data_IF_476924137116
#
_entry.id   IF_476924137116
#
_cell.length_a   1.000
_cell.length_b   1.000
_cell.length_c   1.000
_cell.angle_alpha   90.00
_cell.angle_beta   90.00
_cell.angle_gamma   90.00
#
_symmetry.space_group_name_H-M   'P 1'
#
loop_
_entity.id
_entity.type
_entity.pdbx_description
1 polymer ?
#
# COMPACT_ATOMS: atom_id res chain seq x y z
N UNK A 1 12.95 15.19 -48.77
CA UNK A 1 12.80 15.03 -47.63
C UNK A 1 13.85 14.23 -46.40
N UNK A 2 15.26 14.53 -45.86
CA UNK A 2 16.17 13.77 -45.94
C UNK A 2 15.51 12.56 -44.34
N UNK A 3 15.84 11.18 -44.83
CA UNK A 3 14.87 10.35 -43.87
C UNK A 3 15.40 10.44 -42.60
N UNK A 4 17.06 10.64 -42.52
CA UNK A 4 17.64 10.92 -41.31
C UNK A 4 17.08 11.79 -40.47
N UNK A 5 16.65 13.28 -41.01
CA UNK A 5 16.34 14.32 -40.05
C UNK A 5 14.54 13.64 -39.62
N UNK A 6 14.00 13.60 -40.32
CA UNK A 6 12.86 12.01 -39.35
C UNK A 6 12.98 11.44 -38.61
N UNK A 7 13.98 10.08 -38.87
CA UNK A 7 14.73 9.88 -37.62
C UNK A 7 15.46 10.22 -36.94
N UNK A 8 16.23 11.69 -36.98
CA UNK A 8 16.76 12.38 -35.60
C UNK A 8 15.04 13.12 -34.56
N UNK A 9 13.92 13.07 -35.21
CA UNK A 9 13.02 13.60 -34.85
C UNK A 9 12.39 13.14 -33.90
N UNK A 10 12.15 11.22 -34.11
CA UNK A 10 11.69 10.17 -33.49
C UNK A 10 12.52 10.19 -32.33
N UNK A 11 13.79 9.94 -32.25
CA UNK A 11 14.93 10.33 -31.41
C UNK A 11 14.60 11.07 -30.45
N UNK A 12 15.25 12.35 -30.84
CA UNK A 12 14.63 12.88 -30.18
C UNK A 12 12.95 12.65 -29.04
N UNK A 13 12.05 12.84 -29.96
CA UNK A 13 10.71 12.66 -29.12
C UNK A 13 11.01 11.17 -27.87
N UNK A 14 11.73 9.63 -28.38
CA UNK A 14 12.18 8.75 -27.46
C UNK A 14 12.53 9.55 -25.78
N UNK A 15 13.28 10.77 -26.01
CA UNK A 15 13.84 10.69 -24.85
C UNK A 15 12.80 11.58 -24.37
N UNK A 16 12.11 12.76 -24.45
CA UNK A 16 11.32 13.55 -24.66
C UNK A 16 10.27 12.62 -23.39
N UNK A 17 9.46 11.30 -24.17
CA UNK A 17 8.69 10.58 -23.40
C UNK A 17 9.58 9.68 -21.94
N UNK A 18 9.12 10.65 -20.37
CA UNK A 18 9.67 10.22 -19.75
C UNK A 18 8.92 9.34 -18.80
N UNK A 19 7.51 9.46 -19.28
CA UNK A 19 6.07 8.30 -19.19
C UNK A 19 6.65 6.79 -19.37
N UNK A 20 7.41 6.15 -18.29
CA UNK A 20 7.47 4.36 -18.69
C UNK A 20 6.41 3.68 -19.45
N UNK A 21 4.27 4.50 -19.15
CA UNK A 21 3.92 3.86 -20.04
C UNK A 21 3.73 4.18 -21.46
N UNK A 22 3.95 5.81 -21.71
CA UNK A 22 4.03 6.09 -23.38
C UNK A 22 5.22 5.08 -23.82
N UNK A 23 6.45 5.18 -23.38
CA UNK A 23 7.13 4.49 -24.06
C UNK A 23 6.78 2.93 -24.21
N UNK A 24 6.52 2.57 -23.71
CA UNK A 24 5.87 0.67 -24.07
C UNK A 24 4.24 1.30 -25.22
N UNK A 25 3.71 2.06 -25.01
CA UNK A 25 2.47 2.41 -26.49
C UNK A 25 3.21 2.78 -27.38
N UNK A 26 3.60 3.46 -27.18
CA UNK A 26 4.75 4.13 -28.96
C UNK A 26 5.43 2.47 -28.98
N UNK A 27 6.24 2.03 -28.31
CA UNK A 27 6.71 0.35 -28.67
C UNK A 27 6.14 -0.46 -29.52
N UNK A 28 4.42 -0.05 -28.74
CA UNK A 28 3.60 -1.30 -29.27
C UNK A 28 3.08 -0.52 -30.79
N UNK A 29 2.77 0.34 -31.19
CA UNK A 29 2.39 0.89 -32.12
C UNK A 29 3.87 0.48 -33.84
N UNK A 30 5.41 0.88 -32.91
CA UNK A 30 6.07 0.93 -33.76
C UNK A 30 6.59 -0.94 -34.27
N UNK A 31 6.50 -1.73 -32.97
CA UNK A 31 6.32 -2.69 -33.22
C UNK A 31 5.17 -3.85 -34.55
N UNK A 32 4.03 -3.20 -34.32
CA UNK A 32 2.87 -3.48 -34.77
C UNK A 32 2.86 -2.74 -36.77
N UNK A 33 3.85 -1.92 -36.54
CA UNK A 33 3.73 -1.47 -37.91
C UNK A 33 5.33 -2.62 -38.64
N UNK A 34 5.94 -2.27 -38.06
CA UNK A 34 6.93 -3.84 -38.38
C UNK A 34 6.70 -5.14 -38.95
N UNK A 35 5.67 -5.81 -37.89
CA UNK A 35 5.08 -7.22 -38.16
C UNK A 35 4.25 -7.07 -39.50
N UNK A 36 3.56 -6.00 -39.66
CA UNK A 36 2.64 -5.23 -41.31
C UNK A 36 3.55 -5.80 -42.13
N UNK A 37 4.42 -4.87 -42.04
CA UNK A 37 5.58 -4.81 -43.19
C UNK A 37 6.64 -5.82 -43.78
N UNK A 38 6.86 -6.73 -42.48
CA UNK A 38 7.46 -8.10 -42.63
C UNK A 38 6.92 -9.05 -43.56
N UNK A 39 5.30 -8.91 -43.35
CA UNK A 39 4.38 -10.15 -43.40
C UNK A 39 3.86 -9.13 -44.71
N UNK A 40 3.96 -8.25 -45.09
CA UNK A 40 3.66 -7.87 -46.74
C UNK A 40 4.50 -8.27 -47.56
N UNK A 41 6.03 -8.59 -47.25
CA UNK A 41 7.37 -9.09 -48.19
C UNK A 41 6.46 -10.05 -49.39
N UNK A 42 7.49 -10.64 -50.51
CA UNK A 42 6.72 -11.47 -51.47
C UNK A 42 6.76 -12.14 -50.87
N UNK A 43 7.75 -13.15 -50.14
CA UNK A 43 8.40 -14.31 -49.07
C UNK A 43 8.36 -13.32 -47.66
N UNK A 44 7.05 -13.68 -46.63
CA UNK A 44 7.28 -13.07 -45.56
C UNK A 44 8.54 -14.05 -44.47
N UNK A 45 8.82 -12.47 -43.77
CA UNK A 45 9.90 -13.22 -43.05
C UNK A 45 9.82 -13.16 -41.77
N UNK A 46 9.45 -14.47 -41.25
CA UNK A 46 9.17 -15.18 -40.42
C UNK A 46 9.93 -15.11 -39.11
N UNK A 47 11.20 -15.06 -39.13
CA UNK A 47 11.74 -15.05 -38.33
C UNK A 47 12.28 -13.65 -37.44
N UNK A 48 12.17 -12.43 -38.15
CA UNK A 48 11.49 -11.32 -37.77
C UNK A 48 10.24 -10.71 -36.90
N UNK A 49 9.04 -11.66 -37.88
CA UNK A 49 7.90 -11.39 -37.19
C UNK A 49 8.18 -11.97 -35.87
N UNK A 50 8.68 -13.11 -35.47
CA UNK A 50 8.13 -14.01 -33.88
C UNK A 50 8.95 -13.06 -33.05
N UNK A 51 9.87 -12.64 -33.64
CA UNK A 51 11.02 -11.55 -32.51
C UNK A 51 9.77 -10.73 -32.04
N UNK A 52 9.09 -9.60 -32.77
CA UNK A 52 8.84 -8.85 -32.86
C UNK A 52 7.04 -9.20 -31.98
N UNK A 53 6.59 -10.64 -31.95
CA UNK A 53 6.08 -10.77 -31.26
C UNK A 53 6.10 -11.11 -30.32
N UNK A 54 7.24 -11.79 -29.75
CA UNK A 54 7.58 -11.86 -28.23
C UNK A 54 7.77 -10.45 -27.79
N UNK A 55 8.13 -9.23 -28.27
CA UNK A 55 8.61 -8.24 -27.90
C UNK A 55 7.04 -6.85 -27.71
N UNK A 56 6.25 -7.26 -28.67
CA UNK A 56 4.50 -6.73 -28.58
C UNK A 56 3.96 -7.76 -27.23
N UNK A 57 4.47 -8.88 -26.96
CA UNK A 57 3.67 -9.58 -25.89
C UNK A 57 4.30 -8.77 -24.61
N UNK A 58 5.57 -8.59 -24.35
CA UNK A 58 5.81 -8.23 -23.50
C UNK A 58 6.13 -6.90 -23.30
N UNK A 59 5.64 -5.71 -23.99
CA UNK A 59 5.02 -4.64 -23.90
C UNK A 59 3.91 -4.65 -23.34
N UNK A 60 3.06 -5.20 -24.35
CA UNK A 60 1.32 -4.99 -23.69
C UNK A 60 1.13 -5.81 -21.95
N UNK A 61 1.83 -6.64 -21.96
CA UNK A 61 2.07 -7.11 -20.28
C UNK A 61 2.33 -5.96 -19.27
N UNK A 62 3.26 -5.46 -19.82
CA UNK A 62 4.00 -4.18 -19.14
C UNK A 62 2.98 -3.11 -19.11
N UNK A 63 2.46 -2.72 -20.14
CA UNK A 63 1.40 -1.88 -20.37
C UNK A 63 0.02 -2.15 -19.47
N UNK A 64 -0.55 -3.47 -19.31
CA UNK A 64 -1.66 -4.00 -17.99
C UNK A 64 -0.97 -3.45 -16.49
N UNK A 65 0.00 -4.39 -16.40
CA UNK A 65 0.87 -4.16 -14.90
C UNK A 65 0.64 -2.50 -14.38
N UNK A 66 1.03 -1.71 -16.04
CA UNK A 66 1.56 -0.23 -15.12
C UNK A 66 -0.18 0.36 -15.29
N UNK A 67 -0.81 -0.13 -15.89
CA UNK A 67 -2.43 0.54 -15.64
C UNK A 67 -2.66 0.10 -14.57
N UNK A 68 -2.74 -1.18 -14.21
CA UNK A 68 -2.96 -1.51 -12.96
C UNK A 68 -2.79 -0.85 -11.52
N UNK A 69 -1.58 -0.39 -11.50
CA UNK A 69 -0.58 0.37 -10.56
C UNK A 69 -1.11 1.86 -10.56
N UNK A 70 -1.25 2.48 -11.81
CA UNK A 70 -1.90 3.82 -11.81
C UNK A 70 -3.42 4.11 -11.63
N UNK A 71 -4.01 2.70 -11.45
CA UNK A 71 -5.94 3.20 -11.45
C UNK A 71 -5.98 3.68 -10.04
N UNK A 72 -6.69 4.51 -9.95
CA UNK A 72 -6.95 5.73 -9.00
C UNK A 72 -7.95 4.92 -7.82
N UNK A 73 -7.52 4.22 -6.50
CA UNK A 73 -7.56 4.22 -5.45
C UNK A 73 -8.85 4.86 -5.00
N UNK A 74 -10.08 3.86 -5.29
CA UNK A 74 -11.41 5.06 -4.55
C UNK A 74 -11.93 4.65 -2.79
N UNK A 75 -11.07 5.70 -2.09
CA UNK A 75 -11.24 4.93 -0.59
C UNK A 75 -12.58 5.85 -0.24
N UNK A 76 -13.43 4.72 0.83
CA UNK A 76 -14.60 5.87 1.46
C UNK A 76 -14.22 6.67 2.32
N UNK A 77 -15.03 7.25 2.60
CA UNK A 77 -14.69 8.68 3.63
C UNK A 77 -13.77 8.33 4.86
N UNK A 78 -14.55 7.46 5.37
CA UNK A 78 -13.96 7.10 6.71
C UNK A 78 -12.13 6.46 6.71
N UNK A 79 -11.77 5.88 5.50
CA UNK A 79 -10.77 5.15 4.99
C UNK A 79 -10.00 6.03 5.02
N UNK A 80 -10.34 7.17 3.89
CA UNK A 80 -9.24 8.40 3.34
C UNK A 80 -9.40 8.95 4.46
N UNK A 81 -9.42 9.84 5.54
CA UNK A 81 -9.45 9.96 6.95
C UNK A 81 -8.20 9.29 7.92
N UNK A 82 -8.27 7.84 7.94
CA UNK A 82 -7.47 6.90 8.69
C UNK A 82 -6.18 7.04 7.98
N UNK A 83 -6.23 7.33 6.39
CA UNK A 83 -5.04 6.84 5.71
C UNK A 83 -3.81 8.17 5.68
N UNK A 84 -5.22 9.56 5.69
CA UNK A 84 -4.74 10.86 5.89
C UNK A 84 -3.98 10.99 7.33
N UNK A 85 -4.37 10.43 8.10
CA UNK A 85 -3.89 10.59 9.45
C UNK A 85 -2.56 9.88 10.26
N UNK A 86 -2.97 8.73 9.66
CA UNK A 86 -2.15 7.70 10.37
C UNK A 86 -0.82 6.62 9.48
N UNK A 87 -1.64 6.70 7.82
CA UNK A 87 -1.04 5.87 7.04
C UNK A 87 -0.33 7.07 5.77
N UNK A 88 -0.21 7.75 6.03
CA UNK A 88 0.47 8.69 4.64
C UNK A 88 2.07 8.10 4.10
N UNK A 89 2.55 7.60 5.11
CA UNK A 89 3.43 7.11 4.50
C UNK A 89 3.70 5.67 3.52
N UNK A 90 2.27 5.42 3.39
CA UNK A 90 2.38 4.30 2.54
C UNK A 90 1.83 4.94 1.00
N UNK A 91 1.56 3.96 0.29
CA UNK A 91 0.88 4.85 -1.07
C UNK A 91 -0.14 4.39 -1.37
N UNK A 92 -1.23 4.83 -1.70
CA UNK A 92 -2.96 4.29 -1.86
C UNK A 92 -2.96 2.98 -2.34
N UNK A 93 -2.07 2.29 -2.83
CA UNK A 93 -2.40 0.88 -3.07
C UNK A 93 -1.74 -0.02 -2.18
N UNK A 94 -1.10 0.22 -1.35
CA UNK A 94 -0.23 -0.13 0.29
C UNK A 94 -1.16 -0.06 0.79
N UNK A 95 -2.14 1.16 1.28
CA UNK A 95 -2.44 0.95 2.27
C UNK A 95 -4.03 0.22 1.82
N UNK A 96 -4.61 0.01 0.49
CA UNK A 96 -5.55 -0.52 0.49
C UNK A 96 -5.11 -2.40 0.47
N UNK A 97 -3.72 -2.35 0.65
CA UNK A 97 -3.42 -3.96 0.87
C UNK A 97 -3.73 -4.35 2.22
N UNK A 98 -3.44 -3.24 2.71
CA UNK A 98 -3.12 -3.45 4.78
C UNK A 98 -4.99 -3.75 4.98
N UNK A 99 -5.49 -2.48 4.37
CA UNK A 99 -7.41 -2.69 4.53
C UNK A 99 -7.85 -3.64 4.68
N UNK A 100 -7.44 -4.41 3.41
CA UNK A 100 -8.21 -5.65 3.08
C UNK A 100 -8.34 -6.64 4.01
N UNK A 101 -7.06 -6.55 4.79
CA UNK A 101 -7.17 -7.80 6.09
C UNK A 101 -7.75 -7.28 7.12
N UNK A 102 -7.70 -5.68 7.47
CA UNK A 102 -8.45 -5.18 8.43
C UNK A 102 -9.95 -5.42 9.05
N UNK A 103 -10.63 -5.34 10.01
CA UNK A 103 -11.94 -5.32 10.36
C UNK A 103 -11.90 -4.00 11.15
N UNK A 104 -13.78 -3.39 10.62
CA UNK A 104 -13.98 -2.49 11.51
C UNK A 104 -15.10 -2.47 12.46
N UNK A 105 -14.94 -1.85 13.58
CA UNK A 105 -15.82 -2.27 14.84
C UNK A 105 -16.46 -1.09 15.63
N UNK A 106 -17.06 -0.84 15.76
CA UNK A 106 -18.09 -0.07 16.82
C UNK A 106 -17.61 -0.61 18.23
N UNK A 107 -17.42 0.36 19.59
CA UNK A 107 -17.34 -0.53 20.52
C UNK A 107 -17.79 0.63 21.60
N UNK A 108 -18.37 0.47 22.49
CA UNK A 108 -19.48 1.83 23.53
C UNK A 108 -18.58 1.92 24.56
N UNK A 109 -18.94 3.26 25.24
CA UNK A 109 -17.53 3.48 25.78
C UNK A 109 -17.88 2.31 27.22
N UNK A 110 -16.15 2.39 27.74
CA UNK A 110 -15.91 1.44 29.16
C UNK A 110 -16.24 -0.29 29.21
N UNK A 111 -15.73 -0.32 27.64
CA UNK A 111 -15.06 -1.62 27.11
C UNK A 111 -13.83 -2.00 27.49
N UNK A 112 -13.12 -3.20 27.64
CA UNK A 112 -12.14 -3.13 27.78
C UNK A 112 -11.74 -4.02 26.50
N UNK A 113 -10.73 -3.59 25.29
CA UNK A 113 -10.06 -3.63 24.48
C UNK A 113 -9.16 -4.67 24.47
N UNK A 114 -8.12 -4.51 25.54
CA UNK A 114 -6.49 -5.57 26.03
C UNK A 114 -7.21 -5.51 27.22
N UNK A 115 -6.83 -7.09 27.74
CA UNK A 115 -6.23 -7.35 29.16
C UNK A 115 -5.38 -7.55 29.37
N UNK A 116 -4.39 -7.07 30.35
CA UNK A 116 -3.10 -6.90 30.99
C UNK A 116 -2.99 -8.81 31.26
N UNK A 117 -1.87 -9.07 30.83
CA UNK A 117 -1.68 -10.71 31.31
C UNK A 117 -2.27 -11.61 30.41
N UNK A 118 -2.68 -11.40 29.52
CA UNK A 118 -3.45 -12.54 28.45
C UNK A 118 -3.26 -11.79 26.83
N UNK A 119 -3.03 -13.13 26.23
CA UNK A 119 -2.38 -13.12 24.93
C UNK A 119 -3.20 -11.97 24.19
N UNK A 120 -2.48 -11.40 23.11
CA UNK A 120 -2.94 -10.33 22.06
C UNK A 120 -2.93 -10.80 20.51
N UNK A 121 -3.53 -11.20 20.10
CA UNK A 121 -3.63 -11.77 18.92
C UNK A 121 -4.12 -10.84 17.62
N UNK A 122 -4.25 -9.29 18.14
CA UNK A 122 -4.48 -8.31 16.97
C UNK A 122 -3.93 -6.94 17.65
N UNK A 123 -3.68 -6.20 16.29
CA UNK A 123 -3.49 -4.68 15.98
C UNK A 123 -4.65 -3.98 15.80
N UNK A 124 -4.36 -2.72 16.60
CA UNK A 124 -6.03 -2.20 16.57
C UNK A 124 -5.05 -0.18 15.81
N UNK A 125 -5.86 0.59 15.32
CA UNK A 125 -5.37 1.53 15.22
C UNK A 125 -7.09 2.27 15.52
N UNK A 126 -7.14 3.29 16.57
CA UNK A 126 -8.17 4.25 16.70
C UNK A 126 -8.62 5.23 15.47
N UNK A 127 -10.06 4.66 14.59
CA UNK A 127 -10.09 5.95 13.46
C UNK A 127 -11.02 6.68 14.61
N UNK A 128 -11.70 6.86 15.85
CA UNK A 128 -12.48 7.88 16.09
C UNK A 128 -12.33 7.47 17.77
N UNK A 129 -12.57 8.39 18.63
CA UNK A 129 -12.95 8.31 20.09
C UNK A 129 -11.40 8.27 21.00
N UNK A 130 -11.78 7.84 22.10
CA UNK A 130 -10.84 7.81 23.19
C UNK A 130 -10.67 6.53 23.70
N UNK A 131 -9.34 6.04 24.52
CA UNK A 131 -9.00 4.89 25.50
C UNK A 131 -8.58 5.60 26.48
N UNK A 132 -8.45 4.67 27.21
CA UNK A 132 -7.02 4.79 28.75
C UNK A 132 -6.99 3.82 28.48
N UNK A 133 -5.41 3.97 29.20
CA UNK A 133 -4.31 2.77 29.62
C UNK A 133 -4.34 2.60 31.01
N UNK A 134 -4.84 1.75 31.75
CA UNK A 134 -4.63 0.96 33.20
C UNK A 134 -3.94 0.45 33.31
N UNK A 135 -3.08 0.44 34.31
CA UNK A 135 -1.90 -0.69 35.24
C UNK A 135 -2.03 -0.35 36.66
N UNK A 136 -3.16 -1.79 36.93
CA UNK A 136 -3.07 -2.37 38.20
C UNK A 136 -4.41 -1.49 38.92
N UNK A 137 -5.11 -1.28 38.07
CA UNK A 137 -6.63 -0.47 38.25
C UNK A 137 -6.17 0.95 38.25
N UNK A 138 -4.83 1.50 38.10
CA UNK A 138 -5.14 3.17 37.94
C UNK A 138 -4.59 3.56 36.42
N UNK A 139 -5.37 4.37 35.98
CA UNK A 139 -5.04 5.54 34.75
C UNK A 139 -4.28 6.05 34.57
N UNK A 140 -3.11 5.60 33.64
CA UNK A 140 -1.72 6.16 33.49
C UNK A 140 -1.58 7.21 32.52
N UNK A 141 -2.28 7.14 31.30
CA UNK A 141 -2.76 7.83 30.36
C UNK A 141 -3.68 7.73 28.89
N UNK A 142 -4.30 8.41 28.83
CA UNK A 142 -5.17 8.14 27.31
C UNK A 142 -4.70 8.53 25.48
N UNK A 143 -5.37 7.39 24.92
CA UNK A 143 -4.87 7.31 23.48
C UNK A 143 -6.15 8.07 22.79
N UNK A 144 -6.09 8.83 21.87
CA UNK A 144 -6.78 9.42 21.23
C UNK A 144 -6.16 8.92 19.43
N UNK A 145 -8.03 8.90 18.64
CA UNK A 145 -7.48 9.12 17.26
C UNK A 145 -6.35 8.98 16.94
N UNK A 146 -5.97 7.97 16.03
CA UNK A 146 -4.56 7.92 14.95
C UNK A 146 -3.51 7.32 15.77
N UNK A 147 -4.05 7.02 17.37
CA UNK A 147 -2.80 6.24 18.00
C UNK A 147 -3.21 4.64 17.69
N UNK A 148 -2.40 3.73 17.85
CA UNK A 148 -2.52 2.24 17.83
C UNK A 148 -2.57 1.64 19.28
N UNK A 149 -2.96 0.30 19.08
CA UNK A 149 -3.34 -0.39 20.73
C UNK A 149 -2.94 -1.76 20.31
N UNK A 150 -1.68 -2.43 20.68
CA UNK A 150 -1.46 -3.76 20.62
C UNK A 150 -0.13 -3.51 19.90
N UNK A 151 0.77 -2.42 19.21
CA UNK A 151 1.52 -2.02 18.54
C UNK A 151 2.94 -2.74 19.55
N UNK A 152 3.03 -2.62 20.57
CA UNK A 152 3.75 -3.61 21.44
C UNK A 152 3.81 -4.89 21.81
N UNK A 153 2.86 -5.47 21.02
CA UNK A 153 2.64 -6.68 21.10
C UNK A 153 3.08 -6.98 19.97
N UNK A 154 2.24 -6.42 18.78
CA UNK A 154 2.98 -6.63 17.77
C UNK A 154 4.47 -6.74 17.48
N UNK A 155 5.29 -5.48 17.77
CA UNK A 155 6.47 -5.75 17.38
C UNK A 155 6.89 -6.31 17.94
N UNK A 156 6.89 -7.16 19.50
CA UNK A 156 7.96 -7.41 20.38
C UNK A 156 7.25 -8.72 20.60
N UNK A 157 6.16 -9.38 20.30
CA UNK A 157 5.60 -10.65 20.67
C UNK A 157 5.42 -11.26 22.05
N UNK A 158 5.58 -9.85 23.09
CA UNK A 158 5.25 -9.78 24.31
C UNK A 158 3.57 -9.85 24.59
N UNK A 159 3.28 -10.30 25.56
CA UNK A 159 1.93 -10.05 26.22
C UNK A 159 1.67 -8.59 26.86
N UNK A 160 0.38 -8.14 26.83
CA UNK A 160 0.31 -6.72 27.39
C UNK A 160 0.30 -7.03 28.94
N UNK A 161 0.63 -5.95 29.65
CA UNK A 161 0.74 -5.58 30.90
C UNK A 161 -0.06 -4.61 31.68
N UNK A 162 -1.09 -4.18 30.54
CA UNK A 162 -2.04 -2.74 31.27
C UNK A 162 -3.17 -3.38 30.14
N UNK A 163 -4.17 -2.95 30.67
CA UNK A 163 -5.80 -2.45 30.33
C UNK A 163 -6.13 -1.34 29.18
N UNK A 164 -6.72 -1.72 28.58
CA UNK A 164 -6.67 -0.84 27.83
C UNK A 164 -8.41 -0.58 27.75
N UNK A 165 -9.02 0.22 28.32
CA UNK A 165 -10.71 0.61 28.22
C UNK A 165 -10.91 1.82 27.33
N UNK A 166 -12.11 1.70 26.68
CA UNK A 166 -12.86 2.56 26.11
C UNK A 166 -13.37 3.62 26.93
N UNK A 167 -13.18 4.99 26.93
CA UNK A 167 -13.45 6.31 27.74
C UNK A 167 -14.92 6.65 27.42
N UNK A 168 -15.25 6.76 25.80
CA UNK A 168 -16.04 7.18 24.70
C UNK A 168 -16.66 5.99 23.97
N UNK A 169 -17.73 6.35 22.99
CA UNK A 169 -17.51 5.45 21.67
C UNK A 169 -16.49 5.52 20.82
N UNK A 170 -15.88 3.86 20.61
CA UNK A 170 -14.76 4.20 19.85
C UNK A 170 -14.97 3.53 18.38
N UNK A 171 -14.61 3.98 17.13
CA UNK A 171 -14.02 3.04 16.67
C UNK A 171 -13.19 2.99 16.16
N UNK A 172 -12.77 1.48 15.74
CA UNK A 172 -11.25 1.18 15.56
C UNK A 172 -11.17 0.30 14.22
N UNK A 173 -9.87 -0.26 13.66
CA UNK A 173 -9.60 -0.56 12.57
C UNK A 173 -8.74 -1.88 12.77
N UNK A 174 -8.66 -3.24 12.90
CA UNK A 174 -8.13 -3.79 13.84
C UNK A 174 -7.55 -5.17 12.24
N UNK A 175 -6.95 -5.82 12.82
CA UNK A 175 -6.06 -6.92 12.39
C UNK A 175 -5.68 -7.85 12.57
N UNK A 176 -5.52 -8.94 12.71
CA UNK A 176 -4.90 -10.32 13.20
C UNK A 176 -3.51 -10.12 13.16
N UNK A 177 -2.60 -10.44 13.96
CA UNK A 177 -0.99 -10.01 14.04
C UNK A 177 -0.75 -11.15 12.76
N UNK A 178 -0.90 -12.42 13.02
CA UNK A 178 -0.84 -13.06 12.16
C UNK A 178 -0.95 -13.29 10.61
N UNK A 179 -2.10 -12.33 10.45
CA UNK A 179 -2.67 -12.25 8.91
C UNK A 179 -1.80 -10.49 8.62
N UNK A 180 -1.31 -9.90 9.11
CA UNK A 180 -0.84 -8.68 9.14
C UNK A 180 0.92 -8.90 9.01
N UNK A 181 1.50 -9.76 9.75
CA UNK A 181 2.67 -10.06 9.78
C UNK A 181 2.90 -10.97 8.63
N UNK A 182 2.32 -12.02 7.85
CA UNK A 182 2.19 -12.45 6.71
C UNK A 182 2.02 -11.41 5.64
N UNK A 183 1.66 -10.61 5.94
CA UNK A 183 1.49 -9.64 4.70
C UNK A 183 2.93 -8.40 4.44
N UNK A 184 3.02 -8.40 5.56
CA UNK A 184 4.39 -7.48 5.88
C UNK A 184 5.88 -8.04 5.24
N UNK A 185 5.78 -9.55 6.09
CA UNK A 185 6.69 -10.29 5.33
C UNK A 185 6.85 -10.69 3.75
N UNK A 186 5.73 -10.89 3.08
CA UNK A 186 5.71 -10.40 1.42
C UNK A 186 6.09 -9.25 0.86
N UNK A 187 6.46 -8.18 1.70
CA UNK A 187 6.54 -6.78 0.72
C UNK A 187 7.69 -6.00 1.47
N UNK A 188 8.77 -6.03 1.27
CA UNK A 188 9.95 -5.45 2.13
C UNK A 188 9.53 -4.03 1.76
N UNK A 189 9.41 -3.01 0.93
CA UNK A 189 8.92 -1.79 1.16
C UNK A 189 7.58 -1.29 1.82
N UNK A 190 6.40 -2.20 2.06
CA UNK A 190 5.55 -2.31 2.98
C UNK A 190 5.65 -2.45 4.12
N UNK A 191 6.37 -3.07 4.36
CA UNK A 191 7.30 -3.55 6.30
C UNK A 191 7.98 -2.44 6.60
N UNK A 192 8.97 -1.70 5.51
CA UNK A 192 9.23 -0.61 6.32
C UNK A 192 8.77 0.77 6.37
N UNK A 193 7.67 0.63 5.50
CA UNK A 193 7.10 1.57 5.49
C UNK A 193 5.64 2.00 6.84
N UNK A 194 5.24 0.55 6.83
CA UNK A 194 4.45 0.51 8.13
C UNK A 194 5.21 0.23 9.71
N UNK A 195 6.49 -0.20 9.59
CA UNK A 195 7.41 0.26 10.76
C UNK A 195 7.66 1.71 10.72
N UNK A 196 7.71 2.51 10.03
CA UNK A 196 8.05 3.90 9.97
C UNK A 196 6.80 4.18 10.84
N UNK A 197 5.34 3.93 10.50
CA UNK A 197 4.38 4.48 11.20
C UNK A 197 4.46 3.74 12.44
N UNK A 198 4.43 2.75 13.23
CA UNK A 198 4.61 2.25 14.93
C UNK A 198 5.47 2.85 15.32
N UNK A 199 6.58 3.48 14.40
CA UNK A 199 7.88 4.39 15.16
C UNK A 199 7.25 5.45 15.72
N UNK A 200 6.26 6.04 14.45
CA UNK A 200 6.16 7.77 14.45
C UNK A 200 4.78 7.35 15.87
N UNK A 201 4.10 6.60 16.03
CA UNK A 201 3.16 6.66 16.54
C UNK A 201 3.53 6.49 18.51
N UNK A 202 4.80 4.99 18.45
CA UNK A 202 5.59 4.80 19.75
C UNK A 202 6.17 5.90 19.89
N UNK A 203 7.07 6.97 19.10
CA UNK A 203 7.53 8.71 19.41
C UNK A 203 6.69 9.14 20.30
N UNK A 204 5.22 9.17 19.42
CA UNK A 204 4.18 10.29 19.76
C UNK A 204 3.64 9.92 21.12
N UNK A 205 3.30 8.90 21.34
CA UNK A 205 3.13 8.05 22.78
C UNK A 205 4.29 8.33 23.72
N UNK A 206 5.58 8.13 23.49
CA UNK A 206 6.85 8.54 24.82
C UNK A 206 7.26 9.74 25.32
N UNK A 207 6.78 11.19 24.14
CA UNK A 207 6.66 12.36 24.39
C UNK A 207 5.45 12.83 25.43
N UNK A 208 4.58 11.74 24.80
CA UNK A 208 3.19 12.28 26.17
C UNK A 208 2.84 11.65 27.15
N UNK A 209 3.87 10.97 27.71
CA UNK A 209 4.55 10.03 28.96
C UNK A 209 4.94 11.42 30.04
#
# INVERSE_FOLDING_TARGET
MNFIHVANVFYLLSYLVKDILWLRVLAVLGGSILVVYYATFPTPLWAPIGWDAVFLTTNLVQIGILIRERRPVRLEPAEMRLYEHTFRSLTPHEFVKVLRLARWESIDAGKLLVRGGEELDRIMVLASGRVRIEQNGAPIRELMAGCFVGDMSFLTGATPNVDVVTVEPVRTVSWSQRELHALLLRNAELRAAFQTILSEDLIAKLRSA
#
